data_IF_889548837760
#
_entry.id   IF_889548837760
#
_cell.length_a   1.000
_cell.length_b   1.000
_cell.length_c   1.000
_cell.angle_alpha   90.00
_cell.angle_beta   90.00
_cell.angle_gamma   90.00
#
_symmetry.space_group_name_H-M   'P 1'
#
loop_
_entity.id
_entity.type
_entity.pdbx_description
1 polymer ?
#
# COMPACT_ATOMS: atom_id res chain seq x y z
N UNK A 1 7.30 11.04 -15.04
CA UNK A 1 6.51 11.54 -14.06
C UNK A 1 5.27 11.41 -14.20
N UNK A 2 4.05 10.20 -13.64
CA UNK A 2 3.14 10.67 -13.66
C UNK A 2 1.86 11.19 -13.17
N UNK A 3 1.45 11.85 -13.78
CA UNK A 3 0.83 13.31 -12.98
C UNK A 3 -0.35 12.73 -12.77
N UNK A 4 -0.96 13.11 -11.16
CA UNK A 4 -2.15 12.61 -10.45
C UNK A 4 -3.41 12.76 -11.40
N UNK A 5 -4.33 12.43 -10.92
CA UNK A 5 -5.83 12.51 -11.23
C UNK A 5 -6.15 13.75 -10.80
N UNK A 6 -6.87 13.83 -12.31
CA UNK A 6 -7.67 15.39 -11.94
C UNK A 6 -8.92 15.31 -10.86
N UNK A 7 -9.75 15.80 -10.42
CA UNK A 7 -10.75 15.71 -10.09
C UNK A 7 -12.26 15.09 -10.77
N UNK A 8 -11.80 15.70 -12.08
CA UNK A 8 -13.09 14.33 -13.01
C UNK A 8 -12.43 13.39 -13.31
N UNK A 9 -11.14 12.74 -12.66
CA UNK A 9 -10.84 11.38 -13.02
C UNK A 9 -10.85 10.67 -11.84
N UNK A 10 -11.32 11.54 -10.81
CA UNK A 10 -11.20 10.59 -9.35
C UNK A 10 -12.48 10.79 -9.37
N UNK A 11 -13.26 11.49 -9.38
CA UNK A 11 -15.48 11.51 -9.95
C UNK A 11 -15.72 10.13 -10.93
N UNK A 12 -14.87 10.51 -11.82
CA UNK A 12 -14.92 9.03 -12.87
C UNK A 12 -14.75 7.77 -11.98
N UNK A 13 -13.78 7.44 -11.51
CA UNK A 13 -12.77 6.59 -10.79
C UNK A 13 -13.98 6.11 -9.85
N UNK A 14 -14.30 6.85 -8.85
CA UNK A 14 -15.37 6.92 -7.71
C UNK A 14 -16.80 6.60 -8.32
N UNK A 15 -17.32 6.93 -9.28
CA UNK A 15 -18.58 6.55 -10.11
C UNK A 15 -18.39 5.36 -10.61
N UNK A 16 -17.12 4.76 -11.20
CA UNK A 16 -17.10 2.97 -11.63
C UNK A 16 -17.14 2.06 -10.61
N UNK A 17 -16.60 2.65 -9.70
CA UNK A 17 -15.97 1.28 -8.15
C UNK A 17 -17.28 1.47 -7.22
N UNK A 18 -19.01 2.22 -7.32
CA UNK A 18 -20.07 2.39 -6.60
C UNK A 18 -21.07 2.06 -8.15
N UNK A 19 -20.61 1.25 -9.32
CA UNK A 19 -21.46 1.14 -10.25
C UNK A 19 -21.98 -0.88 -10.41
N UNK A 20 -23.03 -0.84 -11.00
CA UNK A 20 -23.25 -2.25 -11.58
C UNK A 20 -21.87 -2.87 -11.89
N UNK A 21 -21.40 -2.67 -12.82
CA UNK A 21 -20.57 -3.32 -13.24
C UNK A 21 -19.34 -3.70 -12.21
N UNK A 22 -19.24 -3.23 -11.24
CA UNK A 22 -18.07 -3.47 -9.88
C UNK A 22 -19.44 -4.29 -8.90
N UNK A 23 -18.28 -5.26 -7.97
CA UNK A 23 -19.04 -6.29 -7.01
C UNK A 23 -19.60 -5.02 -5.72
N UNK A 24 -20.82 -5.90 -4.83
CA UNK A 24 -20.97 -4.80 -3.75
C UNK A 24 -19.46 -4.72 -2.99
N UNK A 25 -19.27 -5.59 -2.91
CA UNK A 25 -17.56 -6.32 -2.05
C UNK A 25 -16.62 -4.83 -2.22
N UNK A 26 -16.82 -4.40 -3.58
CA UNK A 26 -15.36 -3.26 -4.13
C UNK A 26 -15.34 -1.59 -3.44
N UNK A 27 -14.50 -1.79 -3.17
CA UNK A 27 -14.00 -0.85 -2.03
C UNK A 27 -14.40 0.54 -2.69
N UNK A 28 -14.85 1.70 -1.53
CA UNK A 28 -15.42 2.95 -2.84
C UNK A 28 -14.12 3.59 -2.40
N UNK A 29 -14.47 5.03 -3.17
CA UNK A 29 -12.98 5.57 -3.39
C UNK A 29 -11.89 6.03 -1.89
N UNK A 30 -13.16 6.49 -1.12
CA UNK A 30 -12.55 6.53 0.45
C UNK A 30 -11.68 5.59 0.57
N UNK A 31 -12.35 4.30 0.65
CA UNK A 31 -11.83 2.89 0.75
C UNK A 31 -10.38 2.51 0.22
N UNK A 32 -10.69 3.13 -1.20
CA UNK A 32 -9.14 2.56 -2.28
C UNK A 32 -8.54 3.39 -1.74
N UNK A 33 -8.51 4.65 -1.32
CA UNK A 33 -7.52 5.83 -1.17
C UNK A 33 -6.43 4.83 0.20
N UNK A 34 -7.14 4.63 1.42
CA UNK A 34 -6.68 4.16 2.30
C UNK A 34 -5.85 2.99 2.16
N UNK A 35 -6.57 2.32 1.59
CA UNK A 35 -5.97 1.08 0.66
C UNK A 35 -4.72 0.67 0.39
N UNK A 36 -4.88 1.54 -0.86
CA UNK A 36 -3.50 2.23 -1.77
C UNK A 36 -2.64 2.68 -0.64
N UNK A 37 -2.93 4.20 -0.09
CA UNK A 37 -1.77 4.59 0.82
C UNK A 37 -0.95 3.85 1.92
N UNK A 38 -1.59 2.51 2.39
CA UNK A 38 -1.23 1.70 3.38
C UNK A 38 -0.18 0.63 2.84
N UNK A 39 -0.19 0.60 1.22
CA UNK A 39 0.74 -0.23 0.22
C UNK A 39 1.40 0.73 -0.02
N UNK A 40 1.72 2.22 0.05
CA UNK A 40 2.00 3.01 -0.65
C UNK A 40 3.41 3.18 0.62
N UNK A 41 2.54 3.60 2.04
CA UNK A 41 3.39 3.55 3.36
C UNK A 41 3.82 2.73 3.75
N UNK A 42 3.64 1.56 3.47
CA UNK A 42 4.57 0.27 3.71
C UNK A 42 5.41 -0.07 4.30
N UNK A 43 5.85 -1.34 5.10
CA UNK A 43 7.77 -1.97 4.84
C UNK A 43 8.12 -2.10 3.61
N UNK A 44 7.44 -2.65 2.80
CA UNK A 44 7.67 -3.67 2.13
C UNK A 44 6.81 -3.27 0.28
N UNK A 45 7.27 -2.89 -0.21
CA UNK A 45 7.18 -2.81 -1.96
C UNK A 45 6.26 -4.12 -2.44
N UNK A 46 4.85 -4.08 -2.55
CA UNK A 46 3.80 -5.13 -2.92
C UNK A 46 3.47 -4.84 -4.47
N UNK A 47 3.92 -5.92 -5.28
CA UNK A 47 3.69 -5.99 -7.10
C UNK A 47 2.25 -5.94 -7.07
N UNK A 48 1.90 -4.97 -8.09
CA UNK A 48 0.25 -4.93 -8.18
C UNK A 48 -0.40 -6.66 -8.09
N UNK A 49 -0.20 -7.77 -8.48
CA UNK A 49 -0.34 -8.77 -8.99
C UNK A 49 -1.00 -9.34 -6.53
N UNK A 50 -0.25 -8.77 -5.93
CA UNK A 50 -0.41 -8.87 -4.62
C UNK A 50 -1.72 -8.47 -3.75
N UNK A 51 -2.25 -6.93 -4.47
CA UNK A 51 -3.39 -6.35 -3.93
C UNK A 51 -4.45 -5.81 -5.04
N UNK A 52 -4.46 -5.89 -6.21
CA UNK A 52 -4.94 -5.18 -6.73
C UNK A 52 -6.52 -6.23 -6.53
N UNK A 53 -6.26 -7.87 -6.70
CA UNK A 53 -7.19 -8.44 -6.08
C UNK A 53 -8.53 -7.71 -5.18
N UNK A 54 -7.82 -7.50 -3.89
CA UNK A 54 -7.97 -6.75 -3.04
C UNK A 54 -9.40 -5.53 -2.80
N UNK A 55 -8.91 -4.94 -4.24
CA UNK A 55 -9.60 -3.90 -4.42
C UNK A 55 -11.34 -4.38 -4.37
N UNK A 56 -11.46 -5.46 -5.32
CA UNK A 56 -12.85 -5.97 -5.27
C UNK A 56 -13.57 -6.60 -5.09
N UNK A 57 -13.07 -7.19 -3.90
CA UNK A 57 -13.91 -8.06 -2.76
C UNK A 57 -12.56 -9.13 -2.50
N UNK A 58 -12.94 -10.26 -1.70
CA UNK A 58 -12.22 -11.31 -1.02
C UNK A 58 -11.82 -12.33 -1.98
N UNK A 59 -13.03 -12.62 -3.07
CA UNK A 59 -12.91 -14.01 -3.75
C UNK A 59 -12.91 -13.62 -5.51
N UNK A 60 -11.93 -14.27 -6.40
CA UNK A 60 -12.36 -14.15 -7.99
C UNK A 60 -13.22 -13.63 -8.11
N UNK A 61 -14.57 -14.31 -7.65
CA UNK A 61 -16.24 -13.78 -8.35
C UNK A 61 -16.34 -12.08 -7.96
N UNK A 62 -15.60 -11.67 -7.15
CA UNK A 62 -15.59 -10.07 -7.10
C UNK A 62 -15.33 -9.43 -8.30
N UNK A 63 -14.36 -9.80 -9.10
CA UNK A 63 -13.55 -9.18 -10.20
C UNK A 63 -14.78 -8.74 -10.63
N UNK A 64 -14.86 -7.38 -11.22
CA UNK A 64 -15.36 -6.56 -12.36
C UNK A 64 -16.00 -6.97 -13.41
N UNK A 65 -17.10 -6.75 -14.08
CA UNK A 65 -17.50 -7.40 -15.44
C UNK A 65 -17.71 -6.39 -16.20
N UNK A 66 -16.53 -6.09 -16.85
CA UNK A 66 -15.93 -5.19 -17.34
C UNK A 66 -16.49 -5.29 -18.72
N UNK A 67 -17.45 -4.01 -19.74
CA UNK A 67 -18.27 -4.60 -21.00
C UNK A 67 -17.51 -4.49 -21.90
N UNK A 68 -16.05 -3.51 -21.73
CA UNK A 68 -15.11 -3.87 -22.89
C UNK A 68 -13.27 -3.30 -22.23
N UNK A 69 -12.87 -4.29 -23.17
CA UNK A 69 -11.07 -3.74 -22.57
C UNK A 69 -10.79 -2.86 -22.91
N UNK A 70 -11.35 -1.68 -23.43
CA UNK A 70 -11.16 -0.47 -23.37
C UNK A 70 -11.56 0.39 -22.02
N UNK A 71 -12.81 -0.40 -21.78
CA UNK A 71 -13.29 0.47 -20.11
C UNK A 71 -11.83 -0.27 -19.35
N UNK A 72 -11.57 -1.63 -18.85
CA UNK A 72 -10.65 -2.06 -18.30
C UNK A 72 -9.90 -1.18 -18.09
N UNK A 73 -9.00 -1.35 -19.40
CA UNK A 73 -7.77 -0.47 -19.50
C UNK A 73 -7.84 1.19 -18.98
N UNK A 74 -8.81 1.51 -18.72
CA UNK A 74 -9.11 2.91 -18.94
C UNK A 74 -9.42 3.09 -17.21
N UNK A 75 -10.00 2.07 -16.52
CA UNK A 75 -10.09 1.73 -15.10
C UNK A 75 -8.50 1.34 -14.31
N UNK A 76 -8.19 0.54 -14.81
CA UNK A 76 -6.68 0.06 -14.27
C UNK A 76 -5.53 0.93 -14.66
N UNK A 77 -5.59 1.90 -15.37
CA UNK A 77 -5.02 3.11 -15.70
C UNK A 77 -5.26 4.50 -14.58
N UNK A 78 -6.48 4.35 -14.42
CA UNK A 78 -6.61 5.24 -13.06
C UNK A 78 -6.15 4.87 -11.79
N UNK A 79 -6.76 3.70 -11.60
CA UNK A 79 -6.15 3.08 -9.97
C UNK A 79 -4.65 3.09 -10.45
N UNK A 80 -4.17 2.67 -11.28
CA UNK A 80 -2.40 2.97 -11.50
C UNK A 80 -1.56 4.31 -11.18
N UNK A 81 -2.66 5.09 -11.94
CA UNK A 81 -2.23 6.80 -12.03
C UNK A 81 -2.51 7.22 -10.33
N UNK A 82 -3.74 6.85 -9.36
CA UNK A 82 -3.94 7.39 -8.20
C UNK A 82 -3.27 6.91 -7.31
N UNK A 83 -2.51 5.26 -7.28
CA UNK A 83 -1.28 4.63 -6.75
C UNK A 83 -0.36 5.23 -6.99
N UNK A 84 0.10 5.72 -7.84
CA UNK A 84 1.33 6.30 -8.38
C UNK A 84 1.39 7.78 -8.08
N UNK A 85 -0.05 8.37 -7.93
CA UNK A 85 -0.36 10.09 -7.56
C UNK A 85 0.28 9.69 -5.64
N UNK A 86 -0.24 8.96 -5.05
CA UNK A 86 0.21 8.78 -3.53
C UNK A 86 1.40 8.66 -3.45
N UNK A 87 2.02 7.50 -4.31
CA UNK A 87 3.81 7.70 -3.67
C UNK A 87 4.03 9.04 -4.23
N UNK A 88 4.07 9.20 -5.03
CA UNK A 88 4.80 10.70 -5.44
C UNK A 88 4.65 11.99 -4.34
N UNK A 89 3.19 12.04 -4.07
CA UNK A 89 3.00 12.63 -3.04
C UNK A 89 4.00 12.91 -1.54
N UNK A 90 3.89 11.17 -1.15
CA UNK A 90 4.54 11.06 -0.17
C UNK A 90 6.16 10.93 -0.38
N UNK A 91 6.39 10.62 -1.38
CA UNK A 91 8.18 11.34 -1.40
C UNK A 91 8.31 12.65 -1.85
N UNK A 92 7.71 13.64 -2.10
CA UNK A 92 7.85 14.65 -2.41
C UNK A 92 7.86 15.81 -0.78
N UNK A 93 6.46 15.51 -0.17
CA UNK A 93 6.52 15.96 1.16
C UNK A 93 5.52 14.90 1.35
N UNK A 94 5.30 14.46 2.50
CA UNK A 94 4.62 13.39 3.14
C UNK A 94 3.58 14.35 3.91
N UNK A 95 4.13 15.64 4.46
CA UNK A 95 3.55 16.63 5.18
C UNK A 95 2.15 17.16 4.16
N UNK A 96 2.48 16.86 3.18
CA UNK A 96 1.47 17.66 1.98
C UNK A 96 0.48 16.67 1.94
N UNK A 97 0.46 15.60 2.25
CA UNK A 97 -0.64 14.16 1.93
C UNK A 97 -1.87 14.93 2.38
N UNK A 98 -2.86 14.28 1.53
CA UNK A 98 -4.41 14.65 1.48
C UNK A 98 -4.82 13.41 1.39
N UNK A 99 -5.68 12.55 2.24
CA UNK A 99 -6.59 11.31 1.84
C UNK A 99 -7.63 11.66 1.40
N UNK A 100 -8.44 11.25 0.90
CA UNK A 100 -9.59 11.11 0.10
C UNK A 100 -10.90 10.59 1.21
N UNK A 101 -11.37 11.53 1.59
CA UNK A 101 -11.98 10.72 2.82
C UNK A 101 -13.84 11.02 2.43
N UNK A 102 -14.81 10.27 2.79
CA UNK A 102 -16.09 10.58 2.69
C UNK A 102 -16.64 11.88 3.18
N UNK A 103 -17.65 12.31 3.09
CA UNK A 103 -18.34 13.43 4.02
C UNK A 103 -20.33 12.99 4.37
N UNK A 104 -20.29 12.45 5.46
CA UNK A 104 -21.37 12.24 6.19
C UNK A 104 -22.31 13.90 6.71
N UNK A 105 -23.49 13.39 6.54
CA UNK A 105 -24.16 14.57 6.97
C UNK A 105 -25.03 14.35 8.08
N UNK A 106 -25.13 14.98 9.24
CA UNK A 106 -25.20 14.31 11.06
C UNK A 106 -26.80 15.04 10.85
N UNK A 107 -27.51 13.60 11.11
CA UNK A 107 -29.50 14.52 11.10
C UNK A 107 -29.31 15.25 12.07
N UNK A 108 -29.18 15.03 12.82
CA UNK A 108 -29.34 16.18 14.32
C UNK A 108 -29.20 17.87 14.25
N UNK A 109 -27.78 18.02 13.69
CA UNK A 109 -27.34 19.23 13.64
C UNK A 109 -27.72 20.10 11.78
N UNK A 110 -27.12 18.95 10.96
CA UNK A 110 -27.43 18.74 9.20
C UNK A 110 -26.13 18.98 8.98
N UNK A 111 -24.71 19.46 9.96
CA UNK A 111 -23.64 19.43 9.42
C UNK A 111 -23.04 18.57 9.06
N UNK A 112 -21.82 18.94 7.58
CA UNK A 112 -21.08 18.14 6.91
C UNK A 112 -19.85 17.87 7.94
N UNK A 113 -19.68 16.33 7.90
CA UNK A 113 -18.33 15.95 9.03
C UNK A 113 -17.39 14.82 7.68
N UNK A 114 -16.87 15.13 8.04
CA UNK A 114 -15.25 14.22 7.09
C UNK A 114 -15.13 12.61 8.41
N UNK A 115 -15.70 11.63 6.97
CA UNK A 115 -16.00 10.39 7.40
C UNK A 115 -14.61 9.47 7.00
N UNK A 116 -13.80 9.28 7.67
CA UNK A 116 -12.51 8.53 7.30
C UNK A 116 -12.70 6.92 7.84
N UNK A 117 -14.00 6.27 8.25
CA UNK A 117 -13.79 5.31 8.37
C UNK A 117 -13.75 3.93 7.69
N UNK A 118 -14.07 4.26 6.25
CA UNK A 118 -14.35 3.40 5.11
C UNK A 118 -12.42 3.19 5.04
N UNK A 119 -12.23 4.58 5.00
CA UNK A 119 -10.65 4.85 4.48
C UNK A 119 -9.58 4.10 5.48
N UNK A 120 -10.09 4.46 7.09
CA UNK A 120 -9.23 3.67 7.87
C UNK A 120 -9.38 1.84 8.14
N UNK A 121 -10.56 1.70 7.76
CA UNK A 121 -10.99 -0.09 7.13
C UNK A 121 -10.48 -0.78 6.59
N UNK A 122 -9.93 -0.15 5.13
CA UNK A 122 -9.42 -0.41 3.88
C UNK A 122 -8.18 -0.34 4.02
N UNK A 123 -7.41 0.71 4.88
CA UNK A 123 -5.49 1.12 5.47
C UNK A 123 -5.33 -0.27 5.58
N UNK A 124 -6.02 -0.72 7.08
CA UNK A 124 -6.10 -1.73 7.98
C UNK A 124 -5.96 -3.16 7.15
N UNK A 125 -7.05 -3.58 6.26
CA UNK A 125 -7.05 -4.62 5.10
C UNK A 125 -5.81 -4.61 4.71
N UNK A 126 -5.12 -3.51 3.90
CA UNK A 126 -4.23 -3.40 3.24
C UNK A 126 -3.05 -4.20 4.56
N UNK A 127 -2.51 -3.73 5.34
CA UNK A 127 -1.94 -4.20 6.32
C UNK A 127 -1.64 -6.14 6.52
N UNK A 128 -2.91 -6.40 6.11
CA UNK A 128 -3.22 -8.25 6.27
C UNK A 128 -2.07 -8.33 5.03
N UNK A 129 -2.28 -8.01 3.95
CA UNK A 129 -1.30 -8.32 2.65
C UNK A 129 0.36 -9.02 3.22
N UNK A 130 0.67 -7.72 4.45
CA UNK A 130 2.02 -7.67 5.16
C UNK A 130 2.51 -7.88 6.23
N UNK A 131 1.09 -8.13 6.96
CA UNK A 131 1.57 -7.90 8.78
C UNK A 131 2.83 -7.89 9.24
N UNK A 132 3.19 -9.41 8.74
CA UNK A 132 4.56 -10.05 9.75
C UNK A 132 5.56 -8.64 9.32
N UNK A 133 5.56 -8.14 8.17
CA UNK A 133 6.52 -6.88 8.19
C UNK A 133 6.13 -5.23 9.14
N UNK A 134 4.68 -5.17 9.18
CA UNK A 134 4.44 -4.30 10.09
C UNK A 134 4.49 -4.17 11.39
N UNK A 135 4.82 -5.60 11.91
CA UNK A 135 5.32 -5.75 13.77
C UNK A 135 6.26 -4.78 14.39
N UNK A 136 7.21 -4.18 13.39
CA UNK A 136 8.26 -3.79 14.32
C UNK A 136 7.25 -2.40 14.39
N UNK A 137 6.63 -1.76 14.28
CA UNK A 137 5.84 -0.49 13.79
C UNK A 137 5.28 -0.92 15.02
N UNK A 138 4.01 -1.90 15.19
CA UNK A 138 3.14 -2.21 16.28
C UNK A 138 3.58 -2.40 17.53
N UNK A 139 4.91 -2.75 17.51
CA UNK A 139 5.90 -3.26 18.82
C UNK A 139 6.59 -1.37 19.69
N UNK A 140 6.50 -0.60 18.60
CA UNK A 140 7.39 0.51 18.81
C UNK A 140 5.78 1.53 19.54
N UNK A 141 5.95 2.16 20.97
CA UNK A 141 5.20 2.94 21.36
C UNK A 141 4.73 4.43 20.56
N UNK A 142 5.71 4.73 19.75
CA UNK A 142 5.35 5.55 19.16
C UNK A 142 4.79 5.17 17.89
N UNK A 143 4.60 4.44 17.46
CA UNK A 143 4.68 3.49 15.95
C UNK A 143 2.48 3.20 16.54
N UNK A 144 2.58 3.15 17.86
CA UNK A 144 1.29 2.70 18.16
C UNK A 144 0.36 4.06 18.51
N UNK A 145 0.91 5.34 18.81
CA UNK A 145 0.59 6.33 18.99
C UNK A 145 -0.10 6.75 17.56
N UNK A 146 0.75 6.04 16.34
CA UNK A 146 0.50 6.68 14.48
C UNK A 146 -0.66 5.76 14.49
N UNK A 147 -0.82 4.79 14.58
CA UNK A 147 -1.42 3.72 14.21
C UNK A 147 -2.99 3.97 15.39
N UNK A 148 -2.93 5.02 16.27
CA UNK A 148 -4.56 5.02 16.95
C UNK A 148 -5.47 5.05 16.23
N UNK A 149 -5.67 6.58 15.92
CA UNK A 149 -6.48 7.01 15.22
C UNK A 149 -7.13 6.24 13.52
N UNK A 150 -5.93 5.46 13.07
CA UNK A 150 -6.50 4.47 12.33
C UNK A 150 -7.33 2.77 12.45
N UNK A 151 -6.78 2.65 13.73
CA UNK A 151 -7.16 1.13 14.45
C UNK A 151 -8.70 1.47 14.79
N UNK A 152 -9.03 2.92 15.68
CA UNK A 152 -9.83 2.89 15.96
C UNK A 152 -11.44 3.22 14.81
N UNK A 153 -11.29 4.29 14.18
CA UNK A 153 -11.91 4.21 12.89
C UNK A 153 -11.88 3.13 11.93
N UNK A 154 -10.88 1.96 11.82
CA UNK A 154 -10.93 1.03 11.13
C UNK A 154 -11.65 -0.07 11.69
N UNK A 155 -11.79 -0.19 13.13
CA UNK A 155 -12.60 -1.50 13.66
C UNK A 155 -11.29 -2.55 13.59
N UNK A 156 -10.33 -2.18 14.54
CA UNK A 156 -9.61 -3.13 14.51
C UNK A 156 -10.03 -4.27 16.14
N UNK A 157 -10.40 -4.88 15.72
CA UNK A 157 -10.87 -6.45 16.53
C UNK A 157 -9.95 -6.46 17.86
N UNK A 158 -8.47 -6.45 17.50
CA UNK A 158 -7.45 -6.61 18.53
C UNK A 158 -7.70 -5.26 19.32
N UNK A 159 -7.92 -4.44 18.96
CA UNK A 159 -7.63 -3.27 19.39
C UNK A 159 -9.31 -2.88 20.12
N UNK A 160 -9.96 -3.60 20.08
CA UNK A 160 -11.45 -3.64 20.72
C UNK A 160 -11.55 -3.69 22.42
N UNK A 161 -10.66 -4.68 23.05
CA UNK A 161 -11.03 -5.06 24.37
C UNK A 161 -9.56 -4.14 24.74
N UNK A 162 -8.98 -2.86 24.09
CA UNK A 162 -7.64 -1.87 25.01
C UNK A 162 -8.67 -0.69 24.94
N UNK A 163 -9.47 -0.45 24.20
CA UNK A 163 -10.49 0.98 24.17
C UNK A 163 -10.39 2.08 25.28
N UNK A 164 -9.44 2.70 25.50
CA UNK A 164 -9.49 3.68 27.19
C UNK A 164 -10.86 4.49 26.79
N UNK A 165 -11.42 4.90 27.79
CA UNK A 165 -12.51 5.75 28.03
C UNK A 165 -12.47 6.86 27.06
N UNK A 166 -11.41 7.62 26.81
CA UNK A 166 -11.08 8.83 26.03
C UNK A 166 -11.49 8.38 25.33
N UNK A 167 -11.08 6.99 24.12
CA UNK A 167 -11.34 6.75 22.66
C UNK A 167 -12.74 6.29 22.35
N UNK A 168 -13.00 5.81 23.46
CA UNK A 168 -14.83 5.61 23.00
C UNK A 168 -15.56 6.41 23.17
N UNK A 169 -15.24 7.76 23.78
CA UNK A 169 -15.98 8.80 23.94
C UNK A 169 -15.51 9.11 22.19
N UNK A 170 -14.62 9.29 21.49
CA UNK A 170 -14.50 9.60 20.35
C UNK A 170 -15.28 9.59 19.30
N UNK A 171 -15.63 8.09 19.31
CA UNK A 171 -16.17 7.00 18.34
C UNK A 171 -17.68 7.28 18.74
N UNK A 172 -18.11 8.02 19.81
CA UNK A 172 -19.47 8.28 19.98
C UNK A 172 -20.18 9.43 18.71
N UNK A 173 -19.88 10.02 18.88
CA UNK A 173 -20.17 11.26 17.55
C UNK A 173 -19.38 11.59 16.05
N UNK A 174 -20.38 12.31 15.24
CA UNK A 174 -19.35 12.69 14.02
C UNK A 174 -18.11 13.56 14.33
N UNK A 175 -18.38 14.44 15.10
CA UNK A 175 -17.23 15.19 16.02
C UNK A 175 -15.87 15.04 16.46
N UNK A 176 -16.12 13.53 17.21
CA UNK A 176 -14.79 12.87 17.75
C UNK A 176 -14.68 12.48 16.27
N UNK A 177 -15.04 11.40 15.54
CA UNK A 177 -14.65 10.67 14.73
C UNK A 177 -13.91 11.66 13.55
N UNK A 178 -14.17 12.99 13.05
CA UNK A 178 -13.95 14.62 12.74
C UNK A 178 -12.49 14.78 12.89
N UNK A 179 -12.42 14.58 14.64
CA UNK A 179 -11.10 14.93 15.12
C UNK A 179 -9.75 13.28 14.93
N UNK A 180 -10.68 12.73 14.78
CA UNK A 180 -9.94 11.03 14.73
C UNK A 180 -9.10 11.28 13.26
N UNK A 181 -10.21 11.83 11.87
CA UNK A 181 -9.81 11.51 11.03
C UNK A 181 -8.86 13.14 10.68
N UNK A 182 -8.51 14.22 11.60
CA UNK A 182 -7.79 15.00 11.08
C UNK A 182 -6.35 14.89 11.85
N UNK A 183 -6.02 13.25 12.61
CA UNK A 183 -5.04 13.03 12.64
C UNK A 183 -4.29 12.10 12.06
N UNK A 184 -5.24 11.62 10.88
CA UNK A 184 -4.73 10.63 10.08
C UNK A 184 -3.79 11.00 9.09
N UNK A 185 -3.56 12.75 8.63
CA UNK A 185 -2.69 12.69 7.43
C UNK A 185 -1.23 12.73 8.23
N UNK A 186 -0.90 12.81 9.46
CA UNK A 186 0.44 13.74 10.03
C UNK A 186 0.75 11.90 10.50
N UNK A 187 -0.33 10.87 10.84
CA UNK A 187 0.23 9.26 11.18
C UNK A 187 0.84 8.68 9.57
N UNK A 188 0.07 9.09 8.62
CA UNK A 188 0.30 8.74 7.35
C UNK A 188 1.93 9.04 7.38
N UNK A 189 2.25 10.53 7.65
CA UNK A 189 3.34 10.76 7.07
C UNK A 189 4.52 10.22 7.88
N UNK A 190 4.07 10.06 9.25
CA UNK A 190 4.86 9.40 10.06
C UNK A 190 5.42 8.30 9.81
N UNK A 191 4.71 7.30 9.63
CA UNK A 191 4.33 5.74 9.51
C UNK A 191 5.26 5.62 7.65
N UNK A 192 5.16 6.62 6.99
CA UNK A 192 5.91 6.62 6.22
C UNK A 192 7.50 6.83 6.23
N UNK A 193 7.79 7.56 7.03
CA UNK A 193 9.12 8.37 7.93
C UNK A 193 9.75 7.21 8.51
N UNK A 194 8.92 6.09 9.12
CA UNK A 194 9.41 5.52 10.25
C UNK A 194 10.23 4.23 9.03
N UNK A 195 9.48 3.99 8.11
CA UNK A 195 9.30 2.79 7.01
C UNK A 195 10.43 3.23 6.15
N UNK A 196 10.80 4.26 5.87
CA UNK A 196 12.04 4.96 4.68
C UNK A 196 13.09 4.01 4.68
N UNK A 197 14.02 4.27 6.05
CA UNK A 197 14.99 3.43 5.85
C UNK A 197 15.07 2.25 5.67
N UNK A 198 14.38 1.48 6.12
CA UNK A 198 14.66 -0.51 5.69
C UNK A 198 13.69 -0.29 4.28
N UNK A 199 12.96 0.63 3.86
CA UNK A 199 12.74 0.50 2.44
C UNK A 199 14.31 0.94 1.52
N UNK A 200 15.01 2.00 1.87
CA UNK A 200 16.23 2.69 1.04
C UNK A 200 17.01 0.95 1.34
N UNK A 201 17.13 0.49 2.51
CA UNK A 201 17.87 -0.76 2.95
C UNK A 201 17.90 -2.16 1.47
N UNK A 202 16.35 -2.26 1.75
CA UNK A 202 15.73 -3.52 0.43
C UNK A 202 16.46 -3.20 -0.48
N UNK A 203 15.80 -1.82 -1.13
CA UNK A 203 16.61 -1.79 -2.62
C UNK A 203 17.94 -1.37 -2.88
N UNK A 204 18.95 -1.29 -1.89
CA UNK A 204 20.39 -1.43 -1.84
C UNK A 204 20.74 -2.59 -1.43
N UNK A 205 19.96 -3.64 -0.98
CA UNK A 205 20.29 -5.31 -1.24
C UNK A 205 19.54 -5.57 -2.77
N UNK A 206 18.56 -5.42 -3.49
CA UNK A 206 18.63 -5.68 -4.62
C UNK A 206 18.95 -5.03 -5.73
N UNK A 207 19.45 -3.91 -5.81
CA UNK A 207 20.44 -3.37 -6.76
C UNK A 207 21.94 -4.13 -6.53
N UNK A 208 22.73 -4.21 -5.02
CA UNK A 208 23.77 -4.90 -5.09
C UNK A 208 23.43 -6.25 -5.91
N UNK A 209 22.69 -7.46 -5.42
CA UNK A 209 22.21 -8.64 -6.13
C UNK A 209 22.06 -9.36 -7.25
N UNK A 210 21.61 -7.77 -7.66
CA UNK A 210 21.43 -7.87 -9.47
C UNK A 210 22.91 -7.32 -9.98
N UNK A 211 24.01 -6.28 -9.73
CA UNK A 211 25.33 -6.00 -9.91
C UNK A 211 26.14 -7.37 -10.37
N UNK A 212 25.99 -8.38 -8.95
CA UNK A 212 26.54 -9.72 -8.75
C UNK A 212 26.30 -10.12 -9.72
N UNK A 213 25.03 -10.21 -10.06
CA UNK A 213 24.74 -11.25 -11.40
C UNK A 213 24.67 -11.08 -12.53
N UNK A 214 25.11 -9.43 -13.17
CA UNK A 214 25.71 -9.05 -14.18
C UNK A 214 27.21 -9.27 -14.81
N UNK A 215 27.73 -9.95 -13.38
CA UNK A 215 29.19 -10.66 -13.97
C UNK A 215 29.29 -11.83 -14.71
N UNK A 216 29.79 -11.87 -16.22
CA UNK A 216 29.57 -12.90 -17.13
C UNK A 216 29.82 -14.22 -16.43
N UNK A 217 28.87 -15.09 -16.62
CA UNK A 217 28.85 -16.30 -16.45
C UNK A 217 30.09 -16.88 -17.49
N UNK A 218 31.34 -17.33 -16.69
CA UNK A 218 32.35 -17.85 -17.66
C UNK A 218 31.95 -19.30 -18.08
N UNK A 219 31.74 -19.72 -19.34
CA UNK A 219 31.02 -20.55 -19.60
C UNK A 219 31.66 -21.89 -20.02
N UNK A 220 31.68 -23.12 -19.42
CA UNK A 220 32.24 -24.39 -19.36
C UNK A 220 33.13 -24.47 -20.65
N UNK A 221 33.36 -23.82 -21.57
CA UNK A 221 33.96 -24.16 -22.77
C UNK A 221 34.61 -22.58 -23.24
N UNK A 222 34.59 -21.81 -22.13
CA UNK A 222 35.90 -20.49 -22.08
C UNK A 222 36.85 -20.96 -21.90
N UNK A 223 37.45 -19.75 -22.24
CA UNK A 223 39.09 -19.72 -21.89
C UNK A 223 39.51 -19.39 -20.52
N UNK A 224 39.68 -20.18 -19.54
CA UNK A 224 39.86 -19.96 -18.21
C UNK A 224 40.60 -18.90 -17.77
N UNK A 225 39.59 -18.14 -17.06
CA UNK A 225 40.42 -16.65 -16.31
C UNK A 225 41.77 -16.53 -16.09
N UNK A 226 42.23 -17.91 -15.02
CA UNK A 226 43.48 -18.18 -14.84
C UNK A 226 44.84 -17.78 -15.69
N UNK A 227 44.54 -17.89 -16.81
CA UNK A 227 45.68 -17.13 -17.83
C UNK A 227 46.30 -18.51 -18.15
N UNK A 228 45.97 -20.13 -17.95
CA UNK A 228 46.02 -21.19 -18.25
C UNK A 228 46.10 -21.98 -19.35
N UNK A 229 45.42 -21.11 -20.10
CA UNK A 229 45.09 -21.43 -21.92
C UNK A 229 43.87 -22.32 -22.08
N UNK A 230 43.67 -23.18 -20.84
CA UNK A 230 42.72 -24.13 -20.78
C UNK A 230 41.19 -24.07 -21.04
N UNK A 231 40.21 -24.82 -21.27
CA UNK A 231 39.25 -24.61 -21.23
C UNK A 231 38.51 -24.21 -19.50
N UNK A 232 37.68 -23.81 -19.12
CA UNK A 232 37.17 -23.59 -17.96
C UNK A 232 36.79 -24.82 -17.30
N UNK A 233 36.06 -25.69 -18.55
CA UNK A 233 35.81 -27.03 -17.67
C UNK A 233 36.98 -28.20 -17.30
N UNK A 234 38.39 -27.74 -17.66
CA UNK A 234 38.98 -28.51 -17.72
C UNK A 234 40.53 -27.73 -16.50
N UNK A 235 39.81 -26.75 -15.92
CA UNK A 235 41.23 -26.08 -15.53
C UNK A 235 40.42 -25.73 -14.38
N UNK A 236 39.64 -24.59 -13.84
CA UNK A 236 39.35 -24.06 -12.34
C UNK A 236 38.14 -24.27 -12.25
N UNK A 237 37.46 -24.79 -13.54
CA UNK A 237 35.98 -25.33 -13.38
C UNK A 237 35.89 -26.73 -13.31
N UNK A 238 37.06 -27.73 -13.58
CA UNK A 238 37.11 -29.01 -13.29
C UNK A 238 36.40 -29.30 -11.61
N UNK A 239 35.23 -30.27 -11.93
CA UNK A 239 34.64 -31.14 -10.31
C UNK A 239 35.98 -31.65 -9.43
N UNK A 240 36.48 -30.99 -8.42
CA UNK A 240 37.53 -32.02 -7.51
C UNK A 240 36.55 -32.90 -7.44
N UNK A 241 37.00 -33.81 -7.57
CA UNK A 241 36.33 -35.03 -7.35
C UNK A 241 36.86 -35.15 -5.61
N UNK A 242 35.81 -34.94 -4.58
CA UNK A 242 36.39 -35.46 -2.97
C UNK A 242 36.33 -36.94 -2.95
N UNK A 243 37.69 -37.53 -2.84
CA UNK A 243 37.71 -39.00 -2.64
C UNK A 243 37.60 -39.01 -0.73
#
# INVERSE_FOLDING_TARGET
MMKSLTPAELDELGTFLISDVASEETLTLAGLDGYLTAIAAGPVTLLPSQWLGGIWGATDDDAPNFETMEQAQRVLGLLMRHYNGIIGSLERNADAFRPVFDTVVDADDAREYRDAEAWAFSFMQAIALSREYWQPLFDDPQGQAWMRPLRLLGGDEAAADEVAPDDAQLMLDPSGRETLADRIPAAVADIYRYWLPYRRAVQERRVAATAQRSEPKIGRNDPCPCGSGKKFKKCCGAATTLH
#
